data_IF_576536445113
#
_entry.id   IF_576536445113
#
_cell.length_a   1.000
_cell.length_b   1.000
_cell.length_c   1.000
_cell.angle_alpha   90.00
_cell.angle_beta   90.00
_cell.angle_gamma   90.00
#
_symmetry.space_group_name_H-M   'P 1'
#
loop_
_entity.id
_entity.type
_entity.pdbx_description
1 polymer ?
#
# COMPACT_ATOMS: atom_id res chain seq x y z
N UNK A 1 1.72 -0.44 -8.27
CA UNK A 1 3.05 0.63 -8.34
C UNK A 1 4.39 -0.35 -8.20
N UNK A 2 3.93 -1.62 -7.87
CA UNK A 2 5.58 -2.72 -7.65
C UNK A 2 6.64 -2.06 -7.19
N UNK A 3 6.20 -1.20 -5.79
CA UNK A 3 7.68 -1.00 -5.36
C UNK A 3 8.24 -2.00 -4.45
N UNK A 4 9.21 -1.76 -4.18
CA UNK A 4 10.29 -2.59 -3.72
C UNK A 4 9.59 -3.00 -1.86
N UNK A 5 9.25 -4.40 -1.85
CA UNK A 5 9.00 -4.62 -0.57
C UNK A 5 10.25 -5.01 0.52
N UNK A 6 9.51 -4.31 1.57
CA UNK A 6 10.85 -3.87 2.92
C UNK A 6 10.00 -3.67 4.16
N UNK A 7 10.84 -3.85 5.08
CA UNK A 7 10.80 -3.52 6.30
C UNK A 7 11.76 -3.08 6.79
N UNK A 8 13.01 -2.78 6.29
CA UNK A 8 13.64 -1.51 6.47
C UNK A 8 12.96 -0.12 6.28
N UNK A 9 13.58 0.80 6.87
CA UNK A 9 13.04 2.09 6.74
C UNK A 9 14.12 3.63 6.16
N UNK A 10 15.64 2.45 6.76
CA UNK A 10 16.84 3.87 6.22
C UNK A 10 16.84 4.20 4.93
N UNK A 11 16.71 5.84 4.96
CA UNK A 11 16.64 6.25 3.91
C UNK A 11 14.89 5.73 3.04
N UNK A 12 14.05 5.94 3.50
CA UNK A 12 13.27 5.91 3.11
C UNK A 12 12.14 6.77 3.32
N UNK A 13 12.03 7.42 1.86
CA UNK A 13 11.21 9.15 2.12
C UNK A 13 9.07 8.72 2.35
N UNK A 14 9.11 7.40 1.73
CA UNK A 14 7.62 6.72 1.49
C UNK A 14 7.14 5.40 1.97
N UNK A 15 6.67 4.97 2.98
CA UNK A 15 6.04 3.71 3.10
C UNK A 15 4.71 3.80 3.18
N UNK A 16 4.63 2.50 1.73
CA UNK A 16 2.96 2.04 1.72
C UNK A 16 2.61 1.04 3.01
N UNK A 17 1.63 1.07 3.68
CA UNK A 17 1.30 0.15 4.77
C UNK A 17 -0.37 0.09 4.22
N UNK A 18 -0.64 -1.45 4.30
CA UNK A 18 -2.07 -2.05 4.24
C UNK A 18 -2.62 -1.89 5.74
N UNK A 19 -3.65 -1.76 5.77
CA UNK A 19 -4.45 -1.96 7.28
C UNK A 19 -5.41 -3.54 7.41
N UNK A 20 -4.98 -4.25 6.85
CA UNK A 20 -6.47 -5.67 6.37
C UNK A 20 -7.40 -5.31 7.85
N UNK A 21 -8.26 -4.02 8.04
CA UNK A 21 -9.42 -4.49 9.22
C UNK A 21 -10.32 -3.86 8.85
N UNK A 22 -11.39 -4.43 9.33
CA UNK A 22 -12.85 -4.24 8.84
C UNK A 22 -14.38 -4.55 9.71
N UNK A 23 -13.28 -5.45 11.52
CA UNK A 23 -14.35 -5.60 12.57
C UNK A 23 -15.29 -4.36 13.05
N UNK A 24 -14.86 -3.20 12.61
CA UNK A 24 -15.86 -1.55 12.88
C UNK A 24 -16.51 -1.62 11.85
N UNK A 25 -16.66 -2.63 10.66
CA UNK A 25 -17.77 -1.96 9.29
C UNK A 25 -19.30 -2.31 10.38
N UNK A 26 -20.43 -2.29 10.06
CA UNK A 26 -21.61 -1.90 10.22
C UNK A 26 -22.86 -2.78 9.73
N UNK A 27 -22.27 -2.99 8.60
CA UNK A 27 -23.38 -3.37 7.74
C UNK A 27 -22.57 -4.91 6.46
N UNK A 28 -22.30 -4.53 5.60
CA UNK A 28 -21.20 -4.99 4.75
C UNK A 28 -19.72 -5.08 5.03
N UNK A 29 -19.11 -6.53 5.22
CA UNK A 29 -17.67 -6.68 5.74
C UNK A 29 -17.17 -6.82 4.33
N UNK A 30 -15.92 -6.88 4.39
CA UNK A 30 -14.42 -6.92 3.15
C UNK A 30 -13.40 -6.25 2.99
N UNK A 31 -13.59 -5.03 3.84
CA UNK A 31 -13.01 -3.91 3.52
C UNK A 31 -11.56 -4.73 3.75
N UNK A 32 -11.14 -5.57 4.74
CA UNK A 32 -9.80 -6.83 5.44
C UNK A 32 -9.24 -7.08 3.98
N UNK A 33 -9.61 -7.00 2.68
CA UNK A 33 -9.21 -7.81 1.72
C UNK A 33 -8.57 -6.71 1.00
N UNK A 34 -9.34 -5.14 0.83
CA UNK A 34 -8.82 -4.14 0.48
C UNK A 34 -7.35 -3.83 -0.20
N UNK A 35 -6.64 -3.84 0.90
CA UNK A 35 -4.65 -3.70 0.77
C UNK A 35 -4.59 -4.89 -0.71
N UNK A 36 -4.76 -5.67 -0.07
CA UNK A 36 -4.42 -6.66 -1.26
C UNK A 36 -5.35 -6.37 -2.49
N UNK A 37 -6.35 -5.88 -2.87
CA UNK A 37 -6.78 -5.58 -3.98
C UNK A 37 -6.85 -4.77 -4.31
N UNK A 38 -6.49 -3.39 -4.09
CA UNK A 38 -5.70 -2.00 -4.34
C UNK A 38 -3.90 -2.68 -4.74
N UNK A 39 -3.03 -3.64 -4.15
CA UNK A 39 -2.22 -3.77 -4.65
C UNK A 39 -1.76 -4.37 -6.29
N UNK A 40 -3.16 -5.24 -6.82
CA UNK A 40 -3.28 -6.37 -7.56
C UNK A 40 -3.75 -4.69 -8.79
N UNK A 41 -4.43 -3.59 -8.32
CA UNK A 41 -5.39 -2.97 -9.29
C UNK A 41 -4.04 -2.27 -9.82
N UNK A 42 -2.96 -2.06 -8.53
CA UNK A 42 -2.17 -0.51 -8.77
C UNK A 42 -1.12 -0.99 -10.02
N UNK A 43 -1.13 -2.16 -10.45
CA UNK A 43 -0.19 -3.19 -11.79
C UNK A 43 0.02 -1.76 -12.56
N UNK A 44 -1.25 -1.42 -12.91
CA UNK A 44 -1.26 -0.77 -14.30
C UNK A 44 -0.59 0.71 -14.41
N UNK A 45 -0.17 0.96 -13.12
CA UNK A 45 0.46 2.63 -12.93
C UNK A 45 1.77 2.09 -12.51
N UNK A 46 2.46 1.04 -12.77
CA UNK A 46 3.52 0.76 -12.22
C UNK A 46 5.01 0.98 -13.53
N UNK A 47 4.32 0.92 -14.93
CA UNK A 47 5.04 1.71 -16.07
C UNK A 47 5.15 2.51 -16.29
N UNK A 48 4.60 3.55 -16.54
CA UNK A 48 4.39 4.82 -17.10
C UNK A 48 4.37 5.59 -16.24
N UNK A 49 5.05 7.00 -16.14
CA UNK A 49 4.69 7.99 -15.29
C UNK A 49 3.63 8.68 -15.28
N UNK A 50 2.58 8.49 -14.09
CA UNK A 50 1.22 9.18 -13.53
C UNK A 50 0.87 10.24 -14.75
N UNK A 51 -0.25 10.21 -15.54
CA UNK A 51 -0.86 11.16 -15.94
C UNK A 51 -1.03 12.46 -15.71
N UNK A 52 -0.81 13.91 -16.36
CA UNK A 52 -0.77 15.02 -15.71
C UNK A 52 0.14 15.61 -14.65
N UNK A 53 1.60 14.73 -14.32
CA UNK A 53 2.86 14.82 -13.28
C UNK A 53 3.21 15.43 -14.16
N UNK A 54 4.59 16.01 -14.17
CA UNK A 54 5.59 16.96 -14.80
C UNK A 54 7.00 15.89 -14.97
N UNK A 55 7.08 14.81 -13.61
CA UNK A 55 7.73 14.00 -13.30
C UNK A 55 7.71 12.46 -12.88
N UNK A 56 8.02 11.31 -12.91
CA UNK A 56 7.98 10.19 -12.23
C UNK A 56 8.00 10.27 -10.85
N UNK A 57 6.95 10.37 -9.65
CA UNK A 57 7.40 10.22 -8.31
C UNK A 57 8.21 9.55 -8.33
N UNK A 58 8.23 8.48 -8.60
CA UNK A 58 9.47 7.20 -7.87
C UNK A 58 10.96 7.42 -8.46
N UNK A 59 11.38 8.74 -9.12
CA UNK A 59 12.53 9.01 -9.45
C UNK A 59 12.88 10.43 -8.43
N UNK A 60 12.22 10.90 -7.44
CA UNK A 60 12.28 11.54 -6.22
C UNK A 60 12.07 11.43 -5.34
N UNK A 61 11.24 10.04 -4.71
CA UNK A 61 11.16 9.48 -3.38
C UNK A 61 11.56 8.07 -4.16
N UNK A 62 11.87 7.78 -2.74
CA UNK A 62 12.13 6.49 -1.99
C UNK A 62 11.16 5.48 -1.28
N UNK A 63 10.41 5.14 -2.23
CA UNK A 63 8.73 4.54 -2.14
C UNK A 63 9.32 2.97 -1.69
N UNK A 64 8.91 2.75 -0.41
CA UNK A 64 8.42 0.89 -0.61
C UNK A 64 6.95 0.52 0.17
N UNK A 65 6.83 -0.56 -0.25
CA UNK A 65 5.94 -1.44 0.02
C UNK A 65 5.88 -2.10 1.36
N UNK A 66 5.64 -1.38 2.53
CA UNK A 66 6.02 -2.51 4.09
C UNK A 66 5.23 -3.31 4.17
N UNK A 67 4.21 -3.89 3.69
CA UNK A 67 3.06 -4.82 3.65
C UNK A 67 2.04 -4.51 4.37
N UNK A 68 1.29 -5.22 5.51
CA UNK A 68 0.83 -5.30 6.36
C UNK A 68 0.44 -4.82 7.65
N UNK A 69 -0.09 -3.93 8.57
CA UNK A 69 0.11 -4.01 9.55
C UNK A 69 -0.66 -5.31 10.22
N UNK A 70 0.09 -6.14 11.24
CA UNK A 70 0.01 -7.34 11.96
C UNK A 70 -1.19 -6.76 13.35
N UNK A 71 -2.04 -7.15 13.20
CA UNK A 71 -3.07 -7.32 14.75
C UNK A 71 -3.90 -8.42 14.75
N UNK A 72 -3.82 -8.52 16.04
CA UNK A 72 -5.13 -9.90 16.54
C UNK A 72 -5.76 -9.59 16.41
N UNK A 73 -7.22 -10.26 15.39
CA UNK A 73 -8.09 -10.35 15.64
C UNK A 73 -8.58 -10.78 16.86
N UNK A 74 -7.96 -11.47 17.25
CA UNK A 74 -8.68 -12.06 18.70
C UNK A 74 -8.67 -11.07 19.85
N UNK A 75 -7.53 -10.28 19.94
CA UNK A 75 -8.13 -8.82 20.72
C UNK A 75 -8.21 -7.51 20.37
N UNK A 76 -9.14 -7.12 19.80
CA UNK A 76 -9.02 -5.92 18.97
C UNK A 76 -9.15 -4.65 19.87
#
# INVERSE_FOLDING_TARGET
MRRKYSKDMDGVDVAVLGVPFDTATTNRSGTRFGPRAIRNASTIMAWERPYGMAFDPFDKLAVVDAGDAHFDFGRP
#
